data_IF_701349806621
#
_entry.id   IF_701349806621
#
_cell.length_a   1.000
_cell.length_b   1.000
_cell.length_c   1.000
_cell.angle_alpha   90.00
_cell.angle_beta   90.00
_cell.angle_gamma   90.00
#
_symmetry.space_group_name_H-M   'P 1'
#
loop_
_entity.id
_entity.type
_entity.pdbx_description
1 polymer ?
#
# COMPACT_ATOMS: atom_id res chain seq x y z
N UNK A 1 8.61 -5.34 27.87
CA UNK A 1 7.24 -5.01 27.38
C UNK A 1 7.83 -4.26 26.20
N UNK A 2 7.00 -4.80 24.95
CA UNK A 2 7.10 -3.85 23.76
C UNK A 2 6.10 -3.78 22.93
N UNK A 3 6.01 -2.57 22.28
CA UNK A 3 5.20 -2.11 20.70
C UNK A 3 5.36 -2.56 20.00
N UNK A 4 5.08 -3.65 19.46
CA UNK A 4 4.82 -4.37 18.08
C UNK A 4 4.65 -3.29 17.33
N UNK A 5 4.82 -2.66 16.31
CA UNK A 5 3.90 -2.03 15.03
C UNK A 5 4.21 -2.79 13.55
N UNK A 6 2.60 -3.22 13.57
CA UNK A 6 2.63 -4.41 12.33
C UNK A 6 1.48 -3.81 11.24
N UNK A 7 2.23 -3.80 9.73
CA UNK A 7 1.39 -3.92 8.83
C UNK A 7 0.58 -4.96 8.45
N UNK A 8 -0.41 -4.08 8.80
CA UNK A 8 -1.95 -5.42 8.98
C UNK A 8 -2.23 -5.57 7.39
N UNK A 9 -1.86 -5.67 6.22
CA UNK A 9 -1.77 -5.73 4.93
C UNK A 9 -3.20 -5.32 4.72
N UNK A 10 -3.58 -5.29 3.46
CA UNK A 10 -4.63 -4.46 2.40
C UNK A 10 -6.03 -4.29 2.75
N UNK A 11 -6.18 -5.43 2.87
CA UNK A 11 -7.54 -6.02 3.46
C UNK A 11 -8.00 -7.60 3.45
N UNK A 12 -7.45 -8.46 2.77
CA UNK A 12 -7.30 -9.95 2.67
C UNK A 12 -6.69 -10.27 4.07
N UNK A 13 -7.00 -11.14 5.39
CA UNK A 13 -6.50 -11.72 6.36
C UNK A 13 -4.89 -13.07 5.76
N UNK A 14 -5.21 -13.57 5.08
CA UNK A 14 -4.27 -14.50 4.66
C UNK A 14 -2.79 -13.14 3.42
N UNK A 15 -3.01 -11.91 3.56
CA UNK A 15 -2.09 -10.65 2.95
C UNK A 15 -1.61 -10.20 4.54
N UNK A 16 -1.44 -11.00 5.67
CA UNK A 16 -1.05 -10.75 6.49
C UNK A 16 0.37 -11.26 6.71
N UNK A 17 1.81 -10.86 6.96
CA UNK A 17 2.87 -11.04 7.15
C UNK A 17 3.07 -12.21 8.53
N UNK A 18 3.86 -13.58 8.25
CA UNK A 18 3.36 -14.45 8.79
C UNK A 18 4.21 -13.87 10.32
N UNK A 19 5.49 -13.07 10.27
CA UNK A 19 5.68 -12.37 11.55
C UNK A 19 4.29 -11.04 12.35
N UNK A 20 4.04 -10.92 11.22
CA UNK A 20 2.82 -10.31 11.80
C UNK A 20 2.03 -11.37 12.78
N UNK A 21 1.48 -12.33 12.04
CA UNK A 21 0.21 -12.70 12.32
C UNK A 21 0.73 -13.35 13.98
N UNK A 22 2.43 -13.28 13.94
CA UNK A 22 2.67 -14.39 15.28
C UNK A 22 3.14 -13.63 16.04
N UNK A 23 2.98 -11.88 15.93
CA UNK A 23 3.18 -11.15 16.73
C UNK A 23 1.65 -11.12 17.40
N UNK A 24 0.73 -10.67 16.41
CA UNK A 24 -0.66 -10.43 16.67
C UNK A 24 -0.62 -11.71 18.08
N UNK A 25 -0.40 -12.68 17.64
CA UNK A 25 -1.28 -13.83 18.26
C UNK A 25 -0.60 -14.19 19.91
N UNK A 26 0.96 -13.12 19.66
CA UNK A 26 1.34 -13.41 21.33
C UNK A 26 1.31 -12.01 22.05
N UNK A 27 0.78 -11.39 21.78
CA UNK A 27 -0.01 -9.89 22.52
C UNK A 27 -1.07 -9.64 23.12
N UNK A 28 -1.28 -9.73 24.38
CA UNK A 28 -2.36 -9.58 24.97
C UNK A 28 -3.42 -8.28 25.19
N UNK A 29 -2.55 -7.14 24.14
CA UNK A 29 -3.13 -6.25 24.07
C UNK A 29 -3.00 -5.63 22.40
N UNK A 30 -3.87 -5.44 21.80
CA UNK A 30 -3.93 -5.10 20.19
C UNK A 30 -4.94 -3.58 20.26
N UNK A 31 -4.23 -2.86 19.67
CA UNK A 31 -4.76 -1.33 19.25
C UNK A 31 -4.39 -1.34 17.70
N UNK A 32 -5.82 -1.00 16.89
CA UNK A 32 -6.11 -1.18 15.51
C UNK A 32 -6.59 0.15 14.90
N UNK A 33 -6.44 0.27 13.47
CA UNK A 33 -6.66 1.34 13.25
C UNK A 33 -8.04 1.43 12.26
N UNK A 34 -9.04 1.28 13.51
CA UNK A 34 -10.59 1.16 12.76
C UNK A 34 -10.93 0.42 11.71
N UNK A 35 -11.99 1.09 11.11
CA UNK A 35 -12.22 -0.03 9.53
C UNK A 35 -10.98 -0.14 8.58
N UNK A 36 -10.14 0.06 9.14
CA UNK A 36 -9.16 -0.04 7.66
C UNK A 36 -9.17 -1.24 7.84
N UNK A 37 -8.45 -2.15 9.60
CA UNK A 37 -8.59 -3.02 9.50
C UNK A 37 -8.92 -4.40 9.88
N UNK A 38 -9.59 -5.50 8.97
CA UNK A 38 -10.58 -5.75 8.58
C UNK A 38 -10.44 -7.36 10.22
N UNK A 39 -11.89 -7.73 10.85
CA UNK A 39 -12.24 -8.61 11.94
C UNK A 39 -11.55 -10.24 11.43
N UNK A 40 -11.09 -10.30 10.81
CA UNK A 40 -10.45 -11.60 10.50
C UNK A 40 -9.12 -11.41 10.64
N UNK A 41 -8.25 -10.24 10.49
CA UNK A 41 -6.64 -9.79 11.08
C UNK A 41 -7.05 -10.06 13.03
N UNK A 42 -8.06 -9.50 13.55
CA UNK A 42 -7.94 -9.21 15.10
C UNK A 42 -8.59 -10.43 15.19
N UNK A 43 -8.77 -11.91 14.43
CA UNK A 43 -9.15 -12.87 14.66
C UNK A 43 -8.00 -13.83 14.96
N UNK A 44 -6.48 -13.08 14.72
CA UNK A 44 -5.58 -13.40 15.29
C UNK A 44 -5.16 -13.44 16.79
N UNK A 45 -5.67 -12.26 17.63
CA UNK A 45 -5.52 -11.86 19.34
C UNK A 45 -5.90 -13.09 19.42
N UNK A 46 -4.96 -13.36 20.97
CA UNK A 46 -5.33 -14.76 21.91
C UNK A 46 -6.56 -14.23 22.10
N UNK A 47 -7.34 -15.43 23.00
CA UNK A 47 -8.35 -15.43 23.25
C UNK A 47 -8.42 -14.21 24.92
N UNK A 48 -9.25 -13.49 25.23
CA UNK A 48 -9.23 -12.46 26.34
C UNK A 48 -8.32 -11.02 26.08
N UNK A 49 -7.67 -10.81 24.60
CA UNK A 49 -6.95 -9.96 24.52
C UNK A 49 -8.20 -8.87 24.64
N UNK A 50 -7.29 -7.76 24.98
CA UNK A 50 -7.58 -6.36 25.37
C UNK A 50 -7.56 -5.60 23.90
N UNK A 51 -8.21 -5.34 23.04
CA UNK A 51 -8.77 -5.20 21.96
C UNK A 51 -8.86 -3.54 21.61
N UNK A 52 -8.35 -2.42 21.24
CA UNK A 52 -8.67 -1.15 21.49
C UNK A 52 -9.08 -0.24 19.66
N UNK A 53 -9.88 -0.24 19.09
CA UNK A 53 -10.08 0.54 18.20
C UNK A 53 -9.71 2.22 18.72
N UNK A 54 -8.59 2.39 17.41
CA UNK A 54 -7.86 3.91 17.93
C UNK A 54 -8.61 4.96 16.70
N UNK A 55 -9.69 4.27 15.92
CA UNK A 55 -10.27 5.35 15.18
C UNK A 55 -10.98 6.69 16.02
N UNK A 56 -11.57 6.33 16.83
CA UNK A 56 -12.03 8.01 17.85
C UNK A 56 -11.27 8.63 18.71
N UNK A 57 -9.60 8.35 18.86
CA UNK A 57 -9.13 8.54 19.84
C UNK A 57 -7.71 9.33 18.81
N UNK A 58 -7.08 10.33 19.68
CA UNK A 58 -6.22 11.39 19.62
C UNK A 58 -5.16 10.77 19.73
N UNK A 59 -4.23 11.21 19.36
CA UNK A 59 -2.25 11.11 19.69
C UNK A 59 -2.33 10.65 20.75
N UNK A 60 -2.59 11.59 21.87
CA UNK A 60 -2.66 11.55 23.86
C UNK A 60 -3.43 10.48 23.85
N UNK A 61 -4.50 9.90 23.20
CA UNK A 61 -5.09 9.02 24.03
C UNK A 61 -4.06 7.71 23.58
N UNK A 62 -4.17 7.44 22.17
CA UNK A 62 -3.35 6.13 21.66
C UNK A 62 -1.89 6.26 23.00
N UNK A 63 -1.48 7.10 23.32
CA UNK A 63 -0.12 6.63 23.60
C UNK A 63 -0.35 6.63 25.32
N UNK A 64 -1.31 7.24 25.78
CA UNK A 64 -2.19 6.97 26.84
C UNK A 64 -2.13 5.08 27.05
N UNK A 65 -2.93 4.77 26.15
CA UNK A 65 -3.60 3.47 25.98
C UNK A 65 -2.01 2.37 26.03
N UNK A 66 -1.17 2.84 25.38
CA UNK A 66 0.00 2.40 25.20
C UNK A 66 1.28 2.48 26.42
N UNK A 67 1.04 3.44 27.25
CA UNK A 67 1.60 3.70 28.33
C UNK A 67 1.33 3.07 29.70
N UNK A 68 -0.32 2.60 29.57
CA UNK A 68 -0.82 2.11 30.50
C UNK A 68 -0.95 0.36 30.70
N UNK A 69 -0.49 -0.27 29.38
CA UNK A 69 -0.10 -1.47 29.15
C UNK A 69 1.37 -1.51 29.64
N UNK A 70 2.53 -0.61 29.34
CA UNK A 70 3.30 -0.56 29.56
C UNK A 70 3.74 -0.87 30.67
N UNK A 71 2.67 0.08 31.27
CA UNK A 71 2.99 -0.14 33.20
C UNK A 71 2.79 -1.39 33.64
N UNK A 72 1.41 -2.16 32.71
CA UNK A 72 1.21 -3.37 33.14
C UNK A 72 1.95 -4.54 32.89
N UNK A 73 3.07 -4.04 32.19
CA UNK A 73 4.26 -5.04 31.90
C UNK A 73 3.18 -6.07 30.63
N UNK A 74 2.85 -5.40 29.72
CA UNK A 74 1.83 -6.60 28.52
C UNK A 74 2.77 -5.49 27.04
N UNK A 75 2.72 -7.02 26.74
CA UNK A 75 3.02 -6.15 24.53
C UNK A 75 2.49 -5.95 24.29
N UNK A 76 1.90 -5.20 23.13
CA UNK A 76 1.08 -4.45 22.19
C UNK A 76 1.26 -4.65 20.74
N UNK A 77 0.14 -5.59 20.20
CA UNK A 77 -0.18 -5.29 18.79
C UNK A 77 -0.40 -3.68 18.28
N UNK A 78 0.39 -3.35 17.26
CA UNK A 78 -0.67 -1.91 16.97
C UNK A 78 -0.54 -2.15 15.64
N UNK A 79 -1.60 -2.33 14.76
CA UNK A 79 -1.86 -2.80 13.80
C UNK A 79 -1.94 -1.67 12.64
N UNK A 80 -1.66 -0.98 12.01
CA UNK A 80 -2.30 0.01 10.63
C UNK A 80 -2.50 -1.15 9.69
N UNK A 81 -3.06 -0.16 8.42
CA UNK A 81 -3.67 -0.30 7.51
C UNK A 81 -2.52 -0.58 6.50
N UNK A 82 -1.99 -1.55 5.60
CA UNK A 82 -1.43 -1.93 4.74
C UNK A 82 -0.07 -2.17 4.83
N UNK A 83 0.84 -1.20 4.52
CA UNK A 83 2.26 -1.34 5.43
C UNK A 83 2.41 0.04 6.24
N UNK A 84 3.22 0.48 6.67
CA UNK A 84 3.26 1.19 7.80
C UNK A 84 4.68 2.21 7.32
N UNK A 85 5.23 2.44 6.14
CA UNK A 85 5.93 2.98 5.78
C UNK A 85 5.88 3.96 5.22
N UNK A 86 4.16 4.36 4.28
CA UNK A 86 3.68 5.11 4.04
C UNK A 86 2.58 5.77 4.53
N UNK A 87 2.25 6.83 4.56
CA UNK A 87 1.05 7.68 5.14
C UNK A 87 0.38 7.07 6.70
N UNK A 88 1.25 6.48 7.44
CA UNK A 88 0.53 4.92 8.82
C UNK A 88 0.12 6.02 9.52
N UNK A 89 0.71 7.42 9.79
CA UNK A 89 1.04 8.19 10.77
C UNK A 89 1.91 7.71 12.19
N UNK A 90 2.62 6.50 11.80
CA UNK A 90 3.62 6.25 12.95
C UNK A 90 4.86 6.63 13.49
N UNK A 91 5.24 8.12 12.45
CA UNK A 91 6.46 8.47 13.09
C UNK A 91 6.21 9.18 14.24
N UNK A 92 5.00 10.17 14.51
CA UNK A 92 4.93 10.69 15.44
C UNK A 92 4.29 9.98 16.62
N UNK A 93 4.41 8.42 16.66
CA UNK A 93 3.81 8.16 17.33
C UNK A 93 4.96 6.80 17.82
N UNK A 94 6.49 6.80 17.21
CA UNK A 94 7.30 6.18 17.83
C UNK A 94 8.29 7.30 18.19
N UNK A 95 8.28 9.01 17.92
CA UNK A 95 8.84 9.70 18.48
C UNK A 95 7.89 9.87 20.01
N UNK A 96 6.68 10.23 20.31
CA UNK A 96 6.32 9.97 21.90
C UNK A 96 7.38 8.47 22.69
N UNK A 97 7.15 7.43 21.39
CA UNK A 97 7.68 6.22 22.45
C UNK A 97 8.76 6.40 22.87
N UNK A 98 10.13 6.82 21.66
CA UNK A 98 11.22 7.12 22.33
C UNK A 98 11.46 8.50 23.83
N UNK A 99 10.83 9.40 23.48
CA UNK A 99 10.25 10.05 24.53
C UNK A 99 9.87 9.45 25.94
N UNK A 100 9.50 8.43 25.91
CA UNK A 100 8.81 7.76 26.73
C UNK A 100 9.78 6.14 27.19
N UNK A 101 10.70 6.45 26.83
CA UNK A 101 11.76 5.10 26.63
C UNK A 101 10.73 3.86 26.48
N UNK A 102 9.78 4.01 25.83
CA UNK A 102 9.20 2.54 25.57
C UNK A 102 9.57 1.73 24.66
N UNK A 103 9.96 0.49 24.68
CA UNK A 103 10.42 0.09 23.43
C UNK A 103 9.71 -0.54 22.29
N UNK A 104 9.74 -0.80 21.06
CA UNK A 104 9.13 -0.96 19.58
C UNK A 104 9.54 -1.90 18.61
N UNK A 105 8.86 -1.92 18.18
CA UNK A 105 9.91 -3.40 16.73
C UNK A 105 8.81 -2.43 15.77
N UNK A 106 8.81 -2.75 14.35
CA UNK A 106 8.60 -2.63 13.36
C UNK A 106 8.54 -3.56 12.21
N UNK A 107 7.07 -3.86 12.01
CA UNK A 107 6.99 -4.77 10.97
C UNK A 107 6.39 -4.91 9.64
N UNK A 108 6.86 -5.10 8.43
CA UNK A 108 6.14 -4.73 7.32
C UNK A 108 5.25 -5.42 7.14
N UNK A 109 4.00 -4.81 5.94
CA UNK A 109 2.60 -5.27 6.01
C UNK A 109 3.25 -5.49 3.66
N UNK A 110 1.62 -5.84 3.47
CA UNK A 110 1.86 -5.68 2.05
C UNK A 110 0.84 -4.50 1.79
N UNK A 111 1.64 -3.63 1.08
CA UNK A 111 1.05 -1.94 0.48
C UNK A 111 -0.27 -2.39 -0.35
N UNK A 112 -0.99 -1.66 -0.08
CA UNK A 112 -2.71 -1.30 -1.09
C UNK A 112 -2.40 -1.68 -2.56
N UNK A 113 -1.04 -0.81 -3.04
CA UNK A 113 -0.82 -0.63 -4.32
C UNK A 113 -0.08 -2.03 -4.70
N UNK A 114 0.37 -2.54 -4.51
CA UNK A 114 1.23 -4.02 -4.85
C UNK A 114 -0.43 -5.09 -4.79
N UNK A 115 -1.07 -4.65 -3.86
CA UNK A 115 -2.31 -5.73 -3.80
C UNK A 115 -3.31 -5.15 -5.11
N UNK A 116 -3.09 -3.78 -5.17
CA UNK A 116 -3.63 -3.23 -6.49
C UNK A 116 -3.22 -3.62 -8.02
N UNK A 117 -2.36 -3.42 -7.90
CA UNK A 117 -1.31 -4.19 -8.96
C UNK A 117 -1.73 -5.58 -9.37
N UNK A 118 -1.55 -6.64 -8.38
CA UNK A 118 -1.85 -8.45 -8.47
C UNK A 118 -3.91 -8.17 -8.71
N UNK A 119 -4.52 -7.45 -8.15
CA UNK A 119 -5.61 -7.42 -8.40
C UNK A 119 -5.83 -7.27 -9.70
N UNK A 120 -5.30 -6.33 -10.36
CA UNK A 120 -4.94 -5.80 -11.86
C UNK A 120 -4.60 -7.14 -12.64
N UNK A 121 -3.71 -8.05 -12.46
CA UNK A 121 -2.64 -8.55 -13.25
C UNK A 121 -1.64 -7.99 -13.88
N UNK A 122 -1.45 -6.57 -13.26
CA UNK A 122 -0.38 -6.40 -14.28
C UNK A 122 1.60 -5.65 -13.53
N UNK A 123 2.38 -5.49 -14.00
CA UNK A 123 3.54 -5.07 -13.31
C UNK A 123 3.41 -3.49 -14.09
N UNK A 124 4.09 -2.59 -13.09
CA UNK A 124 3.87 -1.35 -12.83
C UNK A 124 4.80 -0.59 -13.87
N UNK A 125 5.73 -1.72 -13.83
CA UNK A 125 6.86 -0.66 -14.47
C UNK A 125 7.44 -2.63 -15.99
N UNK A 126 7.07 -1.66 -17.13
CA UNK A 126 7.55 -2.29 -18.00
C UNK A 126 8.66 -1.79 -18.62
N UNK A 127 9.49 -2.35 -19.54
CA UNK A 127 10.38 -1.51 -20.68
C UNK A 127 9.99 -1.22 -21.68
N UNK A 128 10.60 0.27 -22.12
CA UNK A 128 10.01 0.82 -22.90
C UNK A 128 8.94 2.07 -22.54
N UNK A 129 8.54 1.78 -21.70
CA UNK A 129 7.09 1.88 -21.22
C UNK A 129 7.17 3.23 -19.64
N UNK A 130 7.40 2.06 -18.65
CA UNK A 130 7.90 3.12 -17.51
C UNK A 130 8.68 2.41 -16.72
N UNK A 131 9.56 3.21 -16.20
CA UNK A 131 10.41 2.16 -14.79
C UNK A 131 10.39 2.46 -13.74
N UNK A 132 9.54 3.71 -13.76
CA UNK A 132 9.25 4.42 -12.50
C UNK A 132 7.98 4.59 -11.92
N UNK A 133 7.73 3.74 -10.35
CA UNK A 133 6.22 3.91 -9.98
C UNK A 133 6.56 5.43 -8.57
N UNK A 134 5.65 5.91 -8.91
CA UNK A 134 5.30 6.96 -8.10
C UNK A 134 4.45 7.16 -7.00
N UNK A 135 4.53 6.91 -5.77
CA UNK A 135 3.51 6.86 -4.74
C UNK A 135 3.37 8.59 -4.32
N UNK A 136 2.05 8.51 -4.73
CA UNK A 136 1.55 9.90 -4.35
C UNK A 136 0.33 9.83 -3.76
N UNK A 137 -0.08 11.48 -3.38
CA UNK A 137 -1.59 11.88 -2.99
C UNK A 137 -1.84 13.32 -3.47
N UNK A 138 -3.07 13.73 -3.43
CA UNK A 138 -3.25 15.49 -3.75
C UNK A 138 -3.30 15.54 -2.31
N UNK A 139 -3.10 16.82 -2.27
CA UNK A 139 -3.19 17.71 -0.94
C UNK A 139 -4.85 17.40 -0.43
N UNK A 140 -4.78 17.25 0.79
CA UNK A 140 -5.90 16.66 1.77
C UNK A 140 -6.02 18.03 3.24
N UNK A 141 -7.05 17.70 3.72
CA UNK A 141 -7.21 18.34 4.64
C UNK A 141 -6.71 18.10 5.96
N UNK A 142 -6.04 17.11 6.31
CA UNK A 142 -4.97 16.55 7.30
C UNK A 142 -3.83 16.87 6.75
N UNK A 143 -3.38 17.44 5.67
CA UNK A 143 -1.95 17.69 5.95
C UNK A 143 -1.22 18.22 4.07
N UNK A 144 -0.96 19.56 3.98
CA UNK A 144 -0.66 19.98 2.88
C UNK A 144 0.57 19.31 1.72
N UNK A 145 0.86 19.69 0.56
CA UNK A 145 1.22 18.87 0.04
C UNK A 145 2.71 19.90 0.16
N UNK A 146 3.86 19.22 -0.09
CA UNK A 146 4.90 20.17 -0.68
C UNK A 146 4.93 20.73 -1.68
N UNK A 147 5.75 22.18 -2.40
CA UNK A 147 5.31 23.06 -3.09
C UNK A 147 5.85 22.28 -4.24
N UNK A 148 6.92 21.52 -4.63
CA UNK A 148 7.14 20.87 -5.32
C UNK A 148 6.77 19.06 -5.56
N UNK A 149 5.81 19.00 -5.19
CA UNK A 149 5.26 17.32 -5.06
C UNK A 149 3.91 17.58 -5.36
N UNK A 150 3.77 18.71 -6.65
CA UNK A 150 2.63 18.62 -6.84
C UNK A 150 1.90 17.02 -8.21
N UNK A 151 0.97 17.14 -8.46
CA UNK A 151 0.77 15.79 -8.86
C UNK A 151 1.11 16.16 -10.21
N UNK A 152 0.95 17.41 -11.01
CA UNK A 152 1.79 17.51 -12.42
C UNK A 152 3.03 17.82 -12.63
N UNK A 153 3.91 17.89 -11.43
CA UNK A 153 5.45 17.65 -11.06
C UNK A 153 5.42 16.43 -11.77
N UNK A 154 5.08 15.54 -10.79
CA UNK A 154 5.30 13.81 -11.19
C UNK A 154 4.73 13.22 -12.87
N UNK A 155 3.46 13.87 -13.04
CA UNK A 155 2.71 13.62 -14.60
C UNK A 155 3.98 13.39 -15.62
N UNK A 156 4.38 15.08 -15.25
CA UNK A 156 5.67 15.10 -16.77
C UNK A 156 7.06 14.34 -16.57
N UNK A 157 6.80 13.55 -16.12
CA UNK A 157 8.00 12.41 -15.62
C UNK A 157 7.25 10.95 -16.23
N UNK A 158 6.18 10.80 -16.97
CA UNK A 158 5.73 9.86 -17.73
C UNK A 158 5.78 8.38 -16.67
N UNK A 159 6.25 8.41 -15.63
CA UNK A 159 6.01 7.34 -14.61
C UNK A 159 4.58 6.75 -14.37
N UNK A 160 4.46 5.70 -13.71
CA UNK A 160 3.44 5.46 -13.03
C UNK A 160 3.25 5.88 -12.66
N UNK A 161 2.04 6.44 -11.93
CA UNK A 161 1.89 6.96 -10.65
C UNK A 161 0.59 5.92 -10.02
N UNK A 162 0.33 6.01 -8.61
CA UNK A 162 -0.45 5.19 -7.57
C UNK A 162 -0.42 6.40 -6.94
N UNK A 163 -1.66 6.46 -6.68
CA UNK A 163 -2.39 7.79 -6.41
C UNK A 163 -3.52 7.03 -4.91
N UNK A 164 -2.64 7.96 -3.93
CA UNK A 164 -3.84 7.37 -2.47
C UNK A 164 -4.85 8.58 -2.07
N UNK A 165 -5.47 8.27 -1.68
CA UNK A 165 -6.01 9.41 -0.71
C UNK A 165 -6.43 10.22 -1.44
N UNK A 166 -7.53 9.96 -2.77
CA UNK A 166 -6.99 11.33 -3.62
C UNK A 166 -8.73 11.15 -4.69
N UNK A 167 -9.17 9.34 -4.51
CA UNK A 167 -10.39 9.27 -4.93
C UNK A 167 -11.64 10.48 -5.08
N UNK A 168 -11.93 11.54 -4.18
CA UNK A 168 -12.91 12.32 -3.61
C UNK A 168 -12.25 13.61 -4.58
N UNK A 169 -11.23 13.40 -4.89
CA UNK A 169 -11.04 14.76 -5.69
C UNK A 169 -10.18 14.30 -6.96
N UNK A 170 -11.46 13.58 -7.76
CA UNK A 170 -11.03 13.13 -8.82
C UNK A 170 -11.04 14.13 -10.30
N UNK A 171 -12.06 14.99 -9.96
CA UNK A 171 -11.58 16.11 -11.18
C UNK A 171 -10.37 16.96 -11.28
N UNK A 172 -9.99 16.99 -9.94
CA UNK A 172 -8.44 17.48 -9.84
C UNK A 172 -7.50 16.96 -10.16
N UNK A 173 -7.45 14.96 -10.02
CA UNK A 173 -6.56 14.42 -10.74
C UNK A 173 -6.34 14.23 -12.11
N UNK A 174 -7.52 14.07 -12.59
CA UNK A 174 -7.60 14.13 -14.18
C UNK A 174 -7.62 15.49 -14.65
N UNK A 175 -7.62 17.19 -14.10
CA UNK A 175 -6.91 18.11 -14.42
C UNK A 175 -5.43 18.04 -14.58
N UNK A 176 -5.32 18.06 -13.53
CA UNK A 176 -3.64 18.11 -13.44
C UNK A 176 -3.07 16.89 -14.44
N UNK A 177 -3.70 15.49 -14.32
CA UNK A 177 -2.64 14.57 -15.28
C UNK A 177 -3.28 14.73 -16.92
N UNK A 178 -4.27 15.03 -17.15
CA UNK A 178 -4.45 15.31 -18.40
C UNK A 178 -3.45 15.75 -19.70
N UNK A 179 -2.87 16.89 -19.56
CA UNK A 179 -2.27 17.49 -20.22
C UNK A 179 -0.54 17.20 -20.46
N UNK A 180 -0.49 15.88 -19.57
CA UNK A 180 1.26 15.24 -19.07
C UNK A 180 0.87 13.64 -20.16
N UNK A 181 -0.33 12.98 -19.88
CA UNK A 181 -0.63 11.52 -20.53
C UNK A 181 -1.20 11.51 -21.44
N UNK A 182 -2.27 12.69 -21.85
CA UNK A 182 -3.48 12.65 -22.92
C UNK A 182 -4.45 12.03 -22.08
N UNK A 183 -5.65 11.83 -23.23
CA UNK A 183 -7.05 11.68 -22.67
C UNK A 183 -7.23 10.31 -22.69
N UNK A 184 -6.77 9.57 -24.22
CA UNK A 184 -6.46 7.68 -23.84
C UNK A 184 -5.82 7.42 -23.36
N UNK A 185 -5.08 8.01 -21.88
CA UNK A 185 -3.89 7.00 -21.08
C UNK A 185 -4.95 6.51 -19.80
N UNK A 186 -4.51 4.79 -20.07
CA UNK A 186 -5.05 4.41 -19.25
C UNK A 186 -5.11 4.52 -17.93
N UNK A 187 -6.27 4.13 -16.96
CA UNK A 187 -6.34 4.17 -15.59
C UNK A 187 -7.20 3.28 -15.40
N UNK A 188 -7.12 2.55 -13.93
CA UNK A 188 -7.28 2.06 -13.38
C UNK A 188 -7.93 2.45 -11.55
N UNK A 189 -8.91 2.35 -11.32
CA UNK A 189 -9.19 2.29 -9.72
C UNK A 189 -9.43 0.99 -9.35
N UNK A 190 -8.86 0.53 -7.90
CA UNK A 190 -8.80 -0.38 -7.56
C UNK A 190 -9.53 0.26 -6.12
N UNK A 191 -11.07 0.11 -5.57
CA UNK A 191 -11.48 0.05 -4.58
C UNK A 191 -11.80 -1.34 -3.27
N UNK A 192 -11.27 -0.55 -1.98
CA UNK A 192 -11.02 -2.60 -1.65
C UNK A 192 -9.91 -3.44 -1.72
N UNK A 193 -8.76 -3.05 -2.39
CA UNK A 193 -8.16 -4.07 -3.17
C UNK A 193 -8.28 -5.37 -2.06
N UNK A 194 -8.01 -6.51 -2.41
CA UNK A 194 -7.93 -7.61 -1.61
C UNK A 194 -9.44 -7.70 -0.38
N UNK A 195 -10.31 -7.04 -0.32
CA UNK A 195 -11.52 -7.08 0.26
C UNK A 195 -12.61 -8.13 -0.12
N UNK A 196 -13.53 -8.36 -0.19
CA UNK A 196 -14.39 -9.55 -0.30
C UNK A 196 -15.37 -9.00 -1.29
N UNK A 197 -15.70 -7.50 -1.36
CA UNK A 197 -15.96 -6.48 -2.13
C UNK A 197 -15.38 -5.71 -2.94
N UNK A 198 -14.06 -6.46 -3.24
CA UNK A 198 -13.45 -5.38 -4.40
C UNK A 198 -13.83 -5.69 -5.65
N UNK A 199 -13.61 -3.67 -5.96
CA UNK A 199 -14.32 -3.47 -7.18
C UNK A 199 -13.15 -3.19 -8.06
N UNK A 200 -13.09 -3.00 -9.66
CA UNK A 200 -11.60 -2.47 -10.36
C UNK A 200 -13.00 -1.60 -11.34
N UNK A 201 -12.24 -0.73 -11.41
CA UNK A 201 -12.57 0.66 -12.77
C UNK A 201 -11.84 0.70 -13.70
N UNK A 202 -11.56 -0.24 -14.55
CA UNK A 202 -11.02 0.13 -16.00
C UNK A 202 -11.54 1.50 -17.13
N UNK A 203 -10.25 2.52 -17.14
CA UNK A 203 -10.89 3.78 -18.38
C UNK A 203 -9.88 4.09 -18.51
N UNK A 204 -10.01 5.38 -19.02
CA UNK A 204 -8.88 6.72 -19.51
C UNK A 204 -9.07 7.31 -18.95
N UNK A 205 -8.02 8.07 -18.74
CA UNK A 205 -8.45 9.86 -18.46
C UNK A 205 -9.68 10.39 -18.60
N UNK A 206 -10.22 10.70 -20.16
CA UNK A 206 -10.92 11.20 -20.70
C UNK A 206 -12.42 10.49 -20.02
N UNK A 207 -12.43 8.81 -19.83
CA UNK A 207 -13.75 8.24 -19.06
C UNK A 207 -13.48 8.14 -17.80
N UNK A 208 -12.71 8.80 -16.94
CA UNK A 208 -12.60 8.14 -15.96
C UNK A 208 -13.42 8.56 -14.68
N UNK A 209 -14.19 9.87 -14.81
CA UNK A 209 -15.42 10.53 -14.12
C UNK A 209 -17.08 9.82 -14.12
N UNK A 210 -16.95 9.76 -15.60
CA UNK A 210 -18.02 8.79 -15.46
C UNK A 210 -18.19 7.45 -15.36
N UNK A 211 -17.08 6.43 -15.14
CA UNK A 211 -16.77 5.21 -14.77
C UNK A 211 -17.09 5.28 -13.00
N UNK A 212 -16.91 6.02 -12.03
CA UNK A 212 -16.81 5.75 -10.86
C UNK A 212 -18.04 6.07 -10.29
N UNK A 213 -18.34 5.01 -9.12
CA UNK A 213 -19.57 4.60 -8.50
C UNK A 213 -19.40 5.61 -7.11
N UNK A 214 -20.65 6.31 -6.42
CA UNK A 214 -20.69 7.20 -6.02
C UNK A 214 -20.33 6.55 -4.49
N UNK A 215 -20.51 4.76 -4.22
CA UNK A 215 -19.94 4.32 -3.07
C UNK A 215 -18.49 4.25 -2.82
N UNK A 216 -18.14 4.67 -3.71
CA UNK A 216 -16.03 4.73 -4.06
C UNK A 216 -15.85 5.73 -2.97
N UNK A 217 -15.68 6.10 -2.31
CA UNK A 217 -15.27 7.55 -1.68
C UNK A 217 -14.11 7.35 -0.90
N UNK A 218 -14.36 6.08 -0.29
CA UNK A 218 -12.88 5.84 0.57
C UNK A 218 -11.99 4.54 -0.20
N UNK A 219 -10.96 4.77 0.48
CA UNK A 219 -9.99 3.06 0.14
C UNK A 219 -9.82 2.60 -0.80
N UNK A 220 -9.69 3.81 -1.80
CA UNK A 220 -9.27 3.65 -3.35
C UNK A 220 -8.14 3.93 -3.61
N UNK A 221 -7.83 3.02 -4.63
CA UNK A 221 -6.18 3.64 -5.27
C UNK A 221 -6.61 3.82 -6.75
N UNK A 222 -5.72 5.54 -6.75
CA UNK A 222 -5.78 5.49 -8.64
C UNK A 222 -4.89 5.27 -9.37
N UNK A 223 -4.76 4.42 -9.93
CA UNK A 223 -3.50 4.14 -10.62
C UNK A 223 -3.46 4.56 -11.90
N UNK A 224 -2.21 5.34 -12.94
CA UNK A 224 -2.28 6.06 -13.96
C UNK A 224 -1.07 5.55 -14.67
N UNK A 225 -0.98 4.96 -15.82
CA UNK A 225 0.37 5.15 -16.72
C UNK A 225 -0.19 3.74 -17.86
N UNK A 226 1.01 4.31 -19.01
CA UNK A 226 0.72 3.22 -20.14
C UNK A 226 0.54 1.66 -19.71
N UNK A 227 1.39 1.24 -18.27
CA UNK A 227 1.81 0.14 -18.63
C UNK A 227 0.72 -0.60 -17.80
N UNK A 228 -0.65 0.24 -17.43
CA UNK A 228 -1.73 -0.34 -17.31
C UNK A 228 -2.96 -1.12 -18.83
N UNK A 229 -2.35 -0.94 -19.96
CA UNK A 229 -3.23 -1.24 -20.71
C UNK A 229 -1.97 -1.29 -21.94
N UNK A 230 -0.67 -1.77 -21.45
CA UNK A 230 -0.03 -2.39 -22.68
C UNK A 230 -0.07 -3.53 -22.95
N UNK A 231 -0.93 -4.09 -24.05
CA UNK A 231 -0.76 -5.50 -24.18
C UNK A 231 0.65 -6.04 -25.34
N UNK A 232 1.59 -4.58 -25.50
CA UNK A 232 2.23 -5.43 -26.18
C UNK A 232 3.78 -3.98 -25.84
N UNK A 233 4.84 -4.52 -25.87
CA UNK A 233 6.15 -3.85 -25.15
C UNK A 233 6.96 -4.80 -24.83
N UNK A 234 8.31 -4.66 -24.65
CA UNK A 234 10.12 -4.81 -25.37
C UNK A 234 9.94 -5.44 -23.77
N UNK A 235 10.16 -6.83 -24.42
CA UNK A 235 10.78 -7.94 -23.39
C UNK A 235 11.57 -7.63 -22.74
N UNK A 236 12.22 -7.65 -21.54
CA UNK A 236 13.23 -7.49 -20.66
C UNK A 236 14.36 -8.70 -20.70
N UNK A 237 15.42 -7.92 -21.36
CA UNK A 237 16.78 -8.69 -21.46
C UNK A 237 17.37 -9.50 -20.71
N UNK A 238 16.70 -9.52 -19.05
CA UNK A 238 17.23 -10.04 -18.33
C UNK A 238 16.87 -11.81 -18.43
N UNK A 239 15.53 -12.17 -19.67
CA UNK A 239 15.55 -13.45 -19.34
C UNK A 239 16.10 -14.05 -21.23
N UNK A 240 16.34 -13.16 -22.08
CA UNK A 240 16.99 -12.99 -23.04
C UNK A 240 18.22 -14.39 -23.07
N UNK A 241 18.09 -15.73 -24.18
CA UNK A 241 19.33 -16.41 -24.34
C UNK A 241 20.47 -16.08 -24.47
N UNK A 242 20.59 -14.79 -24.66
CA UNK A 242 21.87 -14.08 -25.21
C UNK A 242 22.67 -12.86 -24.33
N UNK A 243 22.01 -12.41 -23.23
CA UNK A 243 21.91 -12.30 -21.72
C UNK A 243 23.24 -12.87 -21.03
N UNK A 244 24.74 -12.65 -21.48
CA UNK A 244 25.89 -12.66 -20.45
C UNK A 244 24.95 -12.44 -18.61
N UNK A 245 25.12 -13.32 -17.45
CA UNK A 245 25.07 -13.15 -15.95
C UNK A 245 25.79 -14.23 -15.57
N UNK A 246 25.99 -14.02 -14.33
CA UNK A 246 26.46 -14.64 -13.38
C UNK A 246 26.00 -15.81 -12.92
N UNK A 247 24.77 -16.11 -12.96
CA UNK A 247 24.13 -17.53 -12.78
C UNK A 247 23.78 -18.13 -14.12
N UNK A 248 23.89 -17.56 -15.33
CA UNK A 248 23.49 -18.07 -16.61
C UNK A 248 24.45 -17.35 -17.89
N UNK A 249 25.76 -17.83 -18.05
CA UNK A 249 26.93 -17.44 -18.47
C UNK A 249 26.47 -17.88 -19.89
N UNK A 250 26.80 -17.25 -20.99
CA UNK A 250 26.47 -17.07 -22.21
C UNK A 250 27.13 -18.45 -22.84
N UNK A 251 26.62 -19.58 -23.28
CA UNK A 251 27.44 -20.76 -23.66
C UNK A 251 27.77 -21.61 -22.12
N UNK A 252 27.34 -21.59 -21.10
CA UNK A 252 27.24 -22.94 -20.14
C UNK A 252 25.66 -23.74 -21.10
N UNK A 253 26.31 -24.88 -20.35
CA UNK A 253 25.42 -26.16 -20.62
C UNK A 253 24.43 -25.74 -20.10
N UNK A 254 23.14 -26.48 -20.55
CA UNK A 254 21.79 -26.08 -20.04
C UNK A 254 21.73 -27.01 -18.59
N UNK A 255 21.45 -26.35 -17.39
CA UNK A 255 21.73 -27.27 -16.30
C UNK A 255 20.36 -28.40 -15.96
N UNK A 256 19.47 -28.05 -17.31
CA UNK A 256 18.43 -29.72 -16.78
C UNK A 256 18.64 -29.93 -18.21
N UNK A 257 18.81 -31.23 -18.74
CA UNK A 257 18.20 -31.83 -20.35
C UNK A 257 16.81 -31.65 -20.49
N UNK A 258 17.11 -31.23 -21.76
CA UNK A 258 15.44 -31.18 -22.66
C UNK A 258 14.75 -32.38 -22.05
N UNK A 259 13.56 -32.39 -21.49
CA UNK A 259 12.62 -33.75 -21.51
C UNK A 259 12.22 -34.36 -23.06
N UNK A 260 12.88 -35.60 -22.93
CA UNK A 260 13.05 -36.60 -23.98
C UNK A 260 11.46 -36.46 -24.28
#
# INVERSE_FOLDING_TARGET
>A
MTVHFIGAGPGAPDLLTLRGRDLIAACPVCLYAGSLVPEGVLAHCPPGAHIVNTAPLSLDEIIAEIAAAHADGKDIARLHSGDLSIWSAMGEQLRRLRALDIPFTVTPGVPSFSAAAAALEVELTLPGLAQTVVLTRTPGRASAMPEGEKLAAFAATGATLAIHLSIHLLDQVIAELLPHYGADCPVAIVWRASWPDQCIVRATLATLDAAVGAEMERTALILVGKTLGAADFDESRLYAADYDRRYRPVGAEPRFPEAS
#
